data_IF_169261394666
#
_entry.id   IF_169261394666
#
_cell.length_a   1.000
_cell.length_b   1.000
_cell.length_c   1.000
_cell.angle_alpha   90.00
_cell.angle_beta   90.00
_cell.angle_gamma   90.00
#
_symmetry.space_group_name_H-M   'P 1'
#
loop_
_entity.id
_entity.type
_entity.pdbx_description
1 polymer ?
#
# COMPACT_ATOMS: atom_id res chain seq x y z
N UNK A 1 -10.34 -4.89 9.98
CA UNK A 1 -9.58 -6.15 9.99
C UNK A 1 -8.48 -5.95 10.83
N UNK A 2 -7.77 -5.46 10.66
CA UNK A 2 -6.03 -5.22 11.45
C UNK A 2 -6.84 -4.95 12.73
N UNK A 3 -7.57 -4.20 13.43
CA UNK A 3 -7.67 -3.39 14.73
C UNK A 3 -8.62 -4.65 15.27
N UNK A 4 -9.36 -5.59 14.71
CA UNK A 4 -10.27 -6.82 14.86
C UNK A 4 -9.26 -8.03 15.63
N UNK A 5 -8.17 -7.92 14.97
CA UNK A 5 -7.40 -8.82 15.00
C UNK A 5 -6.34 -8.91 16.15
N UNK A 6 -6.54 -7.69 16.88
CA UNK A 6 -5.53 -7.47 18.41
C UNK A 6 -6.39 -7.32 19.33
N UNK A 7 -7.78 -7.74 19.39
CA UNK A 7 -8.74 -7.49 20.55
C UNK A 7 -9.43 -9.19 20.89
N UNK A 8 -9.08 -9.71 20.05
CA UNK A 8 -9.35 -11.04 20.07
C UNK A 8 -8.27 -11.97 20.48
N UNK A 9 -7.11 -12.08 20.15
CA UNK A 9 -6.19 -12.85 20.85
C UNK A 9 -5.24 -11.87 21.90
N UNK A 10 -5.48 -12.23 22.64
CA UNK A 10 -4.60 -12.73 24.26
C UNK A 10 -5.04 -12.21 25.72
N UNK A 11 -5.12 -13.05 26.71
CA UNK A 11 -4.62 -13.19 27.90
C UNK A 11 -3.80 -12.12 28.46
N UNK A 12 -3.67 -10.91 28.34
CA UNK A 12 -1.86 -10.36 28.84
C UNK A 12 -2.04 -9.90 29.88
N UNK A 13 -1.19 -10.79 30.58
CA UNK A 13 -0.55 -9.98 31.86
C UNK A 13 -0.81 -8.80 31.94
N UNK A 14 -1.15 -7.61 32.90
CA UNK A 14 -1.34 -6.17 33.30
C UNK A 14 -0.02 -5.49 32.91
N UNK A 15 1.17 -6.37 32.44
CA UNK A 15 2.27 -5.80 32.14
C UNK A 15 3.25 -5.51 31.08
N UNK A 16 2.28 -6.29 30.11
CA UNK A 16 2.79 -6.04 28.43
C UNK A 16 1.97 -5.40 27.54
N UNK A 17 2.34 -3.96 27.11
CA UNK A 17 2.04 -3.70 25.90
C UNK A 17 2.48 -3.85 24.57
N UNK A 18 1.21 -4.07 23.82
CA UNK A 18 1.93 -4.29 22.45
C UNK A 18 2.12 -3.12 21.41
N UNK A 19 3.16 -3.18 20.93
CA UNK A 19 3.64 -1.91 19.82
C UNK A 19 3.05 -2.77 18.50
N UNK A 20 2.23 -1.72 18.21
CA UNK A 20 1.83 -2.43 16.79
C UNK A 20 2.57 -0.96 15.59
N UNK A 21 3.07 -1.25 14.73
CA UNK A 21 3.45 -0.57 13.61
C UNK A 21 4.07 -1.46 12.15
N UNK A 22 3.41 -0.71 11.06
CA UNK A 22 3.33 -1.22 9.71
C UNK A 22 5.04 -0.51 8.93
N UNK A 23 5.76 -1.29 8.10
CA UNK A 23 6.77 -0.58 7.73
C UNK A 23 6.61 -1.04 5.91
N UNK A 24 7.12 0.11 5.16
CA UNK A 24 6.92 -0.24 3.88
C UNK A 24 7.68 0.15 2.69
N UNK A 25 8.81 0.02 2.07
CA UNK A 25 9.58 0.65 1.26
C UNK A 25 9.91 0.04 0.01
N UNK A 26 9.03 0.56 -1.35
CA UNK A 26 8.57 0.24 -2.42
C UNK A 26 9.92 0.54 -3.28
N UNK A 27 10.35 1.43 -3.17
CA UNK A 27 11.22 2.09 -3.91
C UNK A 27 12.72 0.73 -4.14
N UNK A 28 12.48 0.11 -2.98
CA UNK A 28 13.56 -0.33 -2.76
C UNK A 28 13.26 -2.28 -2.96
N UNK A 29 12.11 -2.03 -3.62
CA UNK A 29 11.47 -3.89 -3.93
C UNK A 29 12.33 -4.53 -4.65
N UNK A 30 12.81 -5.60 -4.47
CA UNK A 30 13.30 -6.90 -5.57
C UNK A 30 12.18 -7.48 -6.34
N UNK A 31 12.58 -7.49 -7.35
CA UNK A 31 12.60 -8.76 -8.51
C UNK A 31 12.93 -10.15 -8.48
N UNK A 32 12.25 -10.80 -8.16
CA UNK A 32 12.13 -11.95 -7.77
C UNK A 32 12.17 -13.53 -9.46
N UNK A 33 12.93 -14.36 -9.46
CA UNK A 33 12.55 -15.42 -9.95
C UNK A 33 12.93 -16.94 -9.16
N UNK A 34 11.52 -17.56 -9.77
CA UNK A 34 11.23 -19.08 -9.16
C UNK A 34 12.10 -19.90 -9.76
N UNK A 35 14.00 -19.89 -8.67
CA UNK A 35 15.02 -20.25 -9.18
C UNK A 35 15.37 -21.54 -8.72
N UNK A 36 14.60 -22.08 -7.42
CA UNK A 36 14.71 -22.78 -6.53
C UNK A 36 15.14 -24.61 -6.85
N UNK A 37 13.84 -24.72 -8.02
CA UNK A 37 14.03 -26.03 -8.65
C UNK A 37 14.28 -26.21 -9.70
N UNK A 38 15.05 -24.89 -10.40
CA UNK A 38 15.82 -24.67 -11.68
C UNK A 38 15.12 -24.72 -12.88
N UNK A 39 15.83 -24.13 -13.77
CA UNK A 39 14.73 -24.21 -14.80
C UNK A 39 16.36 -24.72 -15.72
N UNK A 40 15.61 -26.13 -16.34
CA UNK A 40 16.89 -26.85 -17.76
C UNK A 40 16.94 -26.12 -18.93
N UNK A 41 15.80 -26.05 -19.79
CA UNK A 41 15.83 -24.94 -21.11
C UNK A 41 14.51 -24.46 -21.07
N UNK A 42 14.73 -22.71 -21.79
CA UNK A 42 13.82 -22.13 -22.18
C UNK A 42 14.13 -20.59 -21.03
N UNK A 43 13.20 -19.63 -21.57
CA UNK A 43 12.94 -18.42 -21.06
C UNK A 43 12.60 -18.18 -19.53
N UNK A 44 13.03 -17.40 -18.53
CA UNK A 44 12.13 -17.21 -17.02
C UNK A 44 11.90 -15.53 -17.37
N UNK A 45 11.20 -15.29 -16.85
CA UNK A 45 10.52 -14.20 -16.47
C UNK A 45 11.03 -13.14 -15.22
N UNK A 46 12.07 -12.25 -15.19
CA UNK A 46 11.91 -11.59 -13.70
C UNK A 46 10.89 -10.95 -13.28
N UNK A 47 10.41 -11.36 -12.38
CA UNK A 47 8.67 -10.51 -11.67
C UNK A 47 9.07 -9.58 -11.06
N UNK A 48 8.26 -8.90 -10.91
CA UNK A 48 8.40 -6.75 -10.29
C UNK A 48 7.37 -7.56 -9.02
N UNK A 49 8.02 -7.82 -8.10
CA UNK A 49 7.25 -7.90 -6.75
C UNK A 49 6.39 -6.96 -6.32
N UNK A 50 6.78 -5.56 -6.85
CA UNK A 50 5.56 -4.44 -5.98
C UNK A 50 4.95 -5.03 -6.78
N UNK A 51 4.55 -5.47 -8.24
CA UNK A 51 3.15 -5.61 -8.73
C UNK A 51 2.50 -6.97 -8.55
N UNK A 52 3.32 -8.01 -8.25
CA UNK A 52 2.72 -9.14 -8.14
C UNK A 52 2.23 -9.44 -6.38
N UNK A 53 2.63 -8.74 -5.32
CA UNK A 53 2.53 -8.70 -3.64
C UNK A 53 1.84 -7.40 -3.37
N UNK A 54 1.66 -6.80 -4.19
CA UNK A 54 1.19 -5.34 -3.72
C UNK A 54 0.03 -4.60 -4.41
N UNK A 55 0.34 -5.07 -6.22
CA UNK A 55 -0.81 -4.43 -6.93
C UNK A 55 -1.61 -4.87 -7.85
N UNK A 56 -1.41 -6.48 -7.78
CA UNK A 56 -2.19 -7.24 -8.82
C UNK A 56 -3.36 -7.95 -7.83
N UNK A 57 -4.67 -8.17 -8.23
CA UNK A 57 -5.56 -8.53 -8.12
C UNK A 57 -5.21 -10.49 -8.20
N UNK A 58 -5.31 -11.12 -6.66
CA UNK A 58 -4.76 -12.26 -6.71
C UNK A 58 -5.86 -13.41 -7.14
N UNK A 59 -7.27 -13.07 -7.66
CA UNK A 59 -8.31 -13.87 -8.25
C UNK A 59 -8.36 -13.62 -9.45
N UNK A 60 -8.25 -12.38 -9.91
CA UNK A 60 -8.52 -11.92 -11.57
C UNK A 60 -7.40 -11.49 -12.06
N UNK A 61 -6.25 -11.59 -11.65
CA UNK A 61 -4.81 -11.32 -12.35
C UNK A 61 -4.78 -10.17 -12.89
N UNK A 62 -5.70 -8.74 -12.46
CA UNK A 62 -5.28 -7.58 -12.86
C UNK A 62 -4.89 -6.46 -12.02
N UNK A 63 -4.01 -5.29 -12.33
CA UNK A 63 -3.70 -4.25 -11.72
C UNK A 63 -5.05 -3.20 -11.01
N UNK A 64 -4.86 -2.90 -9.65
CA UNK A 64 -5.60 -2.28 -8.74
C UNK A 64 -6.13 -1.09 -9.36
N UNK A 65 -5.37 -0.51 -10.77
CA UNK A 65 -5.74 0.53 -11.46
C UNK A 65 -7.49 0.43 -11.92
N UNK A 66 -7.39 -1.07 -12.68
CA UNK A 66 -8.95 -1.58 -13.29
C UNK A 66 -9.70 -2.02 -12.42
N UNK A 67 -9.60 -2.77 -10.66
CA UNK A 67 -10.68 -2.62 -9.90
C UNK A 67 -11.41 -0.91 -9.67
N UNK A 68 -10.42 0.24 -9.56
CA UNK A 68 -10.72 1.73 -9.57
C UNK A 68 -11.39 1.74 -10.63
N UNK A 69 -11.26 1.64 -12.19
CA UNK A 69 -12.12 1.71 -13.43
C UNK A 69 -13.66 0.89 -13.31
N UNK A 70 -13.56 0.17 -12.48
CA UNK A 70 -14.58 -0.84 -12.72
C UNK A 70 -15.57 -0.19 -11.32
N UNK A 71 -14.93 0.33 -10.65
CA UNK A 71 -16.00 0.93 -9.18
C UNK A 71 -16.87 2.11 -9.92
N UNK A 72 -15.53 2.96 -10.63
CA UNK A 72 -15.90 4.19 -11.48
C UNK A 72 -17.19 4.05 -12.64
N UNK A 73 -16.75 2.73 -13.21
CA UNK A 73 -18.27 2.63 -14.09
C UNK A 73 -19.45 2.56 -13.79
N UNK A 74 -19.62 1.16 -12.55
CA UNK A 74 -20.61 0.93 -11.65
C UNK A 74 -21.54 1.77 -10.78
N UNK A 75 -20.40 3.03 -10.55
CA UNK A 75 -21.06 4.19 -9.72
C UNK A 75 -21.16 5.35 -10.44
N UNK A 76 -20.80 5.35 -11.92
CA UNK A 76 -21.33 6.37 -12.59
C UNK A 76 -20.39 7.83 -12.66
N UNK A 77 -19.02 7.39 -11.75
CA UNK A 77 -17.79 8.26 -11.45
C UNK A 77 -17.31 8.84 -12.41
N UNK A 78 -17.48 10.31 -12.97
CA UNK A 78 -16.97 11.04 -13.98
C UNK A 78 -15.59 10.97 -14.06
N UNK A 79 -14.43 11.20 -15.05
CA UNK A 79 -12.77 11.89 -15.13
C UNK A 79 -12.98 12.84 -14.22
N UNK A 80 -14.14 14.18 -14.98
CA UNK A 80 -14.31 15.30 -14.01
C UNK A 80 -14.35 15.51 -12.51
N UNK A 81 -15.26 14.60 -11.99
CA UNK A 81 -15.41 14.05 -10.52
C UNK A 81 -14.01 13.86 -9.89
N UNK A 82 -13.53 12.66 -10.31
CA UNK A 82 -12.34 12.31 -10.03
C UNK A 82 -11.26 13.12 -9.72
N UNK A 83 -10.57 13.85 -11.00
CA UNK A 83 -10.25 15.31 -10.69
C UNK A 83 -10.01 16.28 -9.79
N UNK A 84 -11.24 16.54 -9.93
CA UNK A 84 -11.70 18.08 -8.74
C UNK A 84 -11.22 17.09 -7.55
N UNK A 85 -11.50 15.81 -7.28
CA UNK A 85 -11.32 14.95 -5.89
C UNK A 85 -10.36 15.16 -5.90
N UNK A 86 -8.76 15.20 -6.42
CA UNK A 86 -7.74 14.79 -6.26
C UNK A 86 -7.25 16.12 -6.35
N UNK A 87 -7.56 17.41 -6.73
CA UNK A 87 -7.15 18.81 -6.81
C UNK A 87 -7.55 19.19 -5.83
N UNK A 88 -8.60 18.74 -4.90
CA UNK A 88 -9.23 19.25 -3.22
C UNK A 88 -8.19 18.76 -2.23
N UNK A 89 -7.62 17.12 -2.47
CA UNK A 89 -7.00 16.56 -1.81
C UNK A 89 -5.54 17.14 -1.96
N UNK A 90 -5.16 17.29 -2.65
CA UNK A 90 -3.55 18.12 -2.84
C UNK A 90 -3.87 19.00 -2.29
N UNK A 91 -4.75 20.49 -2.35
CA UNK A 91 -4.61 21.66 -1.35
C UNK A 91 -4.64 21.48 -0.22
N UNK A 92 -5.64 20.35 0.21
CA UNK A 92 -6.02 20.27 1.76
C UNK A 92 -4.96 20.01 2.80
N UNK A 93 -4.06 19.22 1.42
CA UNK A 93 -2.43 19.00 1.89
C UNK A 93 -1.53 19.73 2.17
N UNK A 94 -1.22 20.68 1.47
CA UNK A 94 -0.58 21.22 0.95
C UNK A 94 -0.82 22.65 2.50
N UNK A 95 -2.33 23.12 2.52
CA UNK A 95 -2.90 23.39 4.03
C UNK A 95 -2.35 23.04 5.04
N UNK A 96 -2.72 22.03 5.36
CA UNK A 96 -2.21 21.14 6.50
C UNK A 96 -0.92 21.24 7.12
N UNK A 97 0.41 20.81 5.70
CA UNK A 97 1.67 21.38 6.11
C UNK A 97 2.00 22.45 6.49
N UNK A 98 1.53 23.43 5.84
CA UNK A 98 1.42 24.75 6.00
C UNK A 98 1.40 25.29 7.34
N UNK A 99 0.02 24.67 8.02
CA UNK A 99 -0.56 25.02 8.82
C UNK A 99 0.26 24.11 10.22
N UNK A 100 1.03 23.27 9.63
CA UNK A 100 2.37 22.41 10.98
C UNK A 100 1.62 21.17 11.54
N UNK A 101 0.41 20.87 10.84
CA UNK A 101 -0.55 19.59 11.68
C UNK A 101 0.37 18.16 11.76
N UNK A 102 0.72 18.10 10.52
CA UNK A 102 2.00 16.94 10.94
C UNK A 102 3.41 17.31 11.28
N UNK A 103 3.43 18.59 12.28
CA UNK A 103 5.10 18.85 12.97
C UNK A 103 4.70 17.29 13.78
N UNK A 104 3.67 17.12 14.80
CA UNK A 104 3.64 15.96 16.23
C UNK A 104 3.57 14.82 15.60
N UNK A 105 3.35 14.01 14.48
CA UNK A 105 3.24 12.68 13.76
C UNK A 105 4.59 12.41 13.04
N UNK A 106 5.27 13.00 12.66
CA UNK A 106 6.27 12.79 12.04
C UNK A 106 7.53 13.40 12.30
N UNK A 107 8.51 12.09 12.65
CA UNK A 107 9.95 11.55 12.98
C UNK A 107 10.64 11.77 11.75
N UNK A 108 11.45 12.65 11.90
CA UNK A 108 12.66 13.12 10.92
C UNK A 108 13.49 12.02 10.58
N UNK A 109 13.74 11.07 9.42
CA UNK A 109 15.11 10.55 9.22
C UNK A 109 16.07 11.07 8.42
N UNK A 110 17.03 10.88 9.52
CA UNK A 110 18.84 11.23 9.55
C UNK A 110 19.23 10.16 7.76
N UNK A 111 19.54 11.10 6.84
CA UNK A 111 20.54 10.61 5.58
C UNK A 111 21.90 10.49 6.20
N UNK A 112 22.75 10.12 5.99
CA UNK A 112 23.92 9.93 6.12
C UNK A 112 24.92 10.50 5.34
#
# INVERSE_FOLDING_TARGET
MFNDILMEELPLSPILVPVVHKIRHYTNASHVVPMRVGVKVGDMFLQDTILCDGLMDAFYNYHMGVTAENVAMQWHVSREEQDKFAVQSQNRTEAAQKAGYFEKEIVPVVTQ
#
